data_IF_482852673191
#
_entry.id   IF_482852673191
#
_cell.length_a   1.000
_cell.length_b   1.000
_cell.length_c   1.000
_cell.angle_alpha   90.00
_cell.angle_beta   90.00
_cell.angle_gamma   90.00
#
_symmetry.space_group_name_H-M   'P 1'
#
loop_
_entity.id
_entity.type
_entity.pdbx_description
1 polymer ?
#
# COMPACT_ATOMS: atom_id res chain seq x y z
N UNK A 1 10.69 27.57 9.55
CA UNK A 1 11.57 26.01 8.73
C UNK A 1 11.73 25.90 7.74
N UNK A 2 10.75 26.87 6.96
CA UNK A 2 10.97 27.07 5.56
C UNK A 2 12.15 28.55 4.50
N UNK A 3 13.04 28.74 4.99
CA UNK A 3 13.75 29.70 4.77
C UNK A 3 14.12 30.20 3.35
N UNK A 4 13.54 29.32 2.48
CA UNK A 4 13.60 30.12 0.78
C UNK A 4 12.15 30.10 0.71
N UNK A 5 11.00 30.34 1.57
CA UNK A 5 9.32 30.78 1.15
C UNK A 5 9.68 31.91 0.35
N UNK A 6 10.65 32.82 0.66
CA UNK A 6 10.57 34.52 0.09
C UNK A 6 10.72 34.25 -1.33
N UNK A 7 11.94 33.08 -1.14
CA UNK A 7 12.43 32.84 -3.07
C UNK A 7 11.35 32.20 -4.06
N UNK A 8 10.27 30.87 -3.84
CA UNK A 8 9.86 30.35 -4.13
C UNK A 8 8.44 31.03 -3.98
N UNK A 9 7.71 31.91 -3.37
CA UNK A 9 6.57 32.33 -3.86
C UNK A 9 6.61 34.06 -4.16
N UNK A 10 5.59 34.02 -5.04
CA UNK A 10 5.24 35.40 -5.96
C UNK A 10 3.63 35.76 -5.45
N UNK A 11 3.38 37.18 -5.89
CA UNK A 11 2.35 37.84 -5.20
C UNK A 11 1.18 37.06 -6.26
N UNK A 12 -0.11 37.12 -5.56
CA UNK A 12 -1.47 36.00 -6.06
C UNK A 12 -1.09 34.57 -5.52
N UNK A 13 0.12 34.35 -5.13
CA UNK A 13 0.09 32.61 -4.59
C UNK A 13 -0.75 32.71 -3.51
N UNK A 14 -1.34 31.46 -3.18
CA UNK A 14 -2.20 30.89 -1.52
C UNK A 14 -0.99 30.25 -1.25
N UNK A 15 -1.02 30.66 0.16
CA UNK A 15 -0.17 29.94 1.16
C UNK A 15 -1.65 29.24 2.11
N UNK A 16 -1.57 27.76 2.36
CA UNK A 16 -2.67 26.99 3.05
C UNK A 16 -1.51 26.90 4.24
N UNK A 17 -2.40 27.04 5.26
CA UNK A 17 -2.19 26.59 6.73
C UNK A 17 -3.03 26.23 7.59
N UNK A 18 -2.73 24.59 8.47
CA UNK A 18 -3.31 23.66 9.04
C UNK A 18 -3.66 22.78 8.46
N UNK A 19 -3.84 22.12 6.82
CA UNK A 19 -3.83 21.45 6.09
C UNK A 19 -5.58 22.08 5.37
N UNK A 20 -5.11 23.10 4.99
CA UNK A 20 -5.90 24.44 4.31
C UNK A 20 -7.17 24.89 5.20
N UNK A 21 -7.25 24.59 6.28
CA UNK A 21 -8.30 25.28 7.23
C UNK A 21 -8.13 26.94 7.35
N UNK A 22 -6.28 26.95 7.20
CA UNK A 22 -7.05 28.59 7.20
C UNK A 22 -6.14 28.82 5.46
N UNK A 23 -6.23 30.02 5.18
CA UNK A 23 -5.90 30.36 3.44
C UNK A 23 -5.48 31.79 3.93
N UNK A 24 -3.86 31.61 3.51
CA UNK A 24 -4.10 33.48 3.01
C UNK A 24 -3.41 33.70 1.63
N UNK A 25 -3.12 34.68 0.95
CA UNK A 25 -3.00 35.24 -0.05
C UNK A 25 -1.75 36.50 -0.26
N UNK A 26 -0.42 35.87 -0.99
CA UNK A 26 0.62 36.72 -1.03
C UNK A 26 0.07 38.24 -1.67
N UNK A 27 0.32 39.00 -1.04
CA UNK A 27 0.01 40.27 -1.76
C UNK A 27 1.76 40.94 -2.01
N UNK A 28 2.44 40.57 -1.54
CA UNK A 28 4.27 41.35 -1.62
C UNK A 28 5.23 40.33 -0.84
N UNK A 29 6.21 40.15 -1.67
CA UNK A 29 7.74 39.49 -1.48
C UNK A 29 8.97 40.50 -1.40
N UNK A 30 9.04 40.82 0.03
CA UNK A 30 10.01 42.24 0.14
C UNK A 30 10.78 41.69 1.11
N UNK A 31 12.29 42.01 0.98
CA UNK A 31 13.18 41.76 2.41
C UNK A 31 13.51 40.62 3.41
N UNK A 32 12.76 39.68 2.51
CA UNK A 32 12.77 37.71 2.99
C UNK A 32 11.68 37.93 3.38
N UNK A 33 10.53 39.06 3.90
CA UNK A 33 9.40 38.70 4.60
C UNK A 33 8.60 38.37 3.46
N UNK A 34 7.35 37.75 3.33
CA UNK A 34 5.69 37.42 2.73
C UNK A 34 5.09 37.88 3.48
N UNK A 35 4.44 39.29 2.74
CA UNK A 35 3.04 39.62 3.27
C UNK A 35 1.93 39.41 2.38
N UNK A 36 1.08 38.74 3.05
CA UNK A 36 -0.40 38.18 2.70
C UNK A 36 -1.56 38.86 3.51
N UNK A 37 -2.20 38.42 2.58
CA UNK A 37 -3.93 38.82 3.44
C UNK A 37 -4.28 37.88 3.34
N UNK A 38 -4.77 37.76 5.13
CA UNK A 38 -5.85 36.17 5.11
C UNK A 38 -7.30 36.70 4.59
N UNK A 39 -7.46 35.20 3.71
CA UNK A 39 -8.97 34.95 3.33
C UNK A 39 -9.65 34.74 4.10
N UNK A 40 -9.12 33.61 4.40
CA UNK A 40 -9.86 32.38 5.98
C UNK A 40 -8.55 32.44 6.65
N UNK A 41 -9.99 32.88 7.69
CA UNK A 41 -8.92 32.96 9.28
C UNK A 41 -9.57 31.86 10.22
N UNK A 42 -8.42 31.86 11.31
CA UNK A 42 -9.22 30.85 12.72
C UNK A 42 -8.09 30.66 13.32
N UNK A 43 -7.96 29.73 14.05
CA UNK A 43 -7.18 29.59 15.31
C UNK A 43 -5.94 29.06 14.66
N UNK A 44 -4.34 29.18 14.65
CA UNK A 44 -3.21 28.72 14.15
C UNK A 44 -2.53 28.07 15.48
N UNK A 45 -2.74 26.93 15.80
CA UNK A 45 -1.82 26.01 16.72
C UNK A 45 -0.24 26.55 16.40
N UNK A 46 0.49 26.10 17.42
CA UNK A 46 2.00 25.34 17.04
C UNK A 46 2.33 25.02 16.16
N UNK A 47 3.49 24.89 15.43
CA UNK A 47 3.89 23.54 14.59
C UNK A 47 3.18 22.85 13.60
N UNK A 48 1.86 23.62 13.21
CA UNK A 48 1.20 23.35 11.75
C UNK A 48 1.96 23.73 10.37
N UNK A 49 1.50 22.71 10.14
CA UNK A 49 1.96 22.83 8.92
C UNK A 49 1.49 23.72 7.49
N UNK A 50 1.90 23.98 6.93
CA UNK A 50 1.86 25.31 5.74
C UNK A 50 2.28 24.53 3.88
N UNK A 51 1.34 24.57 3.47
CA UNK A 51 1.21 23.79 2.10
C UNK A 51 1.63 24.90 0.93
N UNK A 52 1.92 25.35 0.11
CA UNK A 52 2.17 26.01 -1.40
C UNK A 52 1.86 25.66 -2.23
N UNK A 53 -0.20 25.44 -3.01
CA UNK A 53 -0.40 25.18 -4.00
C UNK A 53 0.13 25.62 -5.16
N UNK A 54 0.67 25.28 -6.41
CA UNK A 54 1.13 25.43 -7.49
C UNK A 54 2.48 25.93 -7.33
N UNK A 55 2.78 26.55 -5.79
CA UNK A 55 4.34 26.62 -6.28
C UNK A 55 5.45 25.62 -5.59
N UNK A 56 6.33 25.71 -6.62
CA UNK A 56 7.39 24.71 -7.13
C UNK A 56 8.41 25.05 -5.81
N UNK A 57 8.50 24.41 -4.77
CA UNK A 57 8.83 23.88 -3.14
C UNK A 57 10.47 23.71 -3.51
N UNK A 58 11.80 24.54 -3.38
CA UNK A 58 12.95 24.26 -3.47
C UNK A 58 13.28 23.37 -2.52
N UNK A 59 12.71 22.79 -1.78
CA UNK A 59 13.32 21.61 -0.47
C UNK A 59 13.43 20.44 -1.25
N UNK A 60 15.04 19.52 -0.90
CA UNK A 60 14.94 18.73 -1.11
C UNK A 60 13.83 17.55 -0.89
N UNK A 61 13.74 15.85 -1.33
CA UNK A 61 12.87 15.17 -1.41
C UNK A 61 13.42 14.40 -0.10
N UNK A 62 14.74 14.22 0.39
CA UNK A 62 15.08 13.70 1.99
C UNK A 62 15.96 14.74 2.94
N UNK A 63 14.83 15.43 3.97
CA UNK A 63 16.09 16.26 4.45
C UNK A 63 17.24 15.63 5.41
N UNK A 64 18.41 16.51 6.18
CA UNK A 64 18.58 15.81 7.05
C UNK A 64 18.45 15.06 8.17
N UNK A 65 16.89 15.61 8.76
CA UNK A 65 16.43 14.97 9.25
C UNK A 65 15.77 13.22 9.32
N UNK A 66 15.40 13.46 8.25
CA UNK A 66 14.56 12.33 7.31
C UNK A 66 15.58 11.03 7.19
N UNK A 67 17.10 11.23 6.58
CA UNK A 67 18.12 10.84 6.21
C UNK A 67 18.85 10.09 7.98
N UNK A 68 18.59 10.47 8.92
CA UNK A 68 18.86 10.34 10.64
C UNK A 68 17.57 8.90 10.69
N UNK A 69 16.35 9.68 10.59
CA UNK A 69 15.29 8.96 10.70
C UNK A 69 15.00 7.17 9.91
N UNK A 70 15.73 7.72 8.56
CA UNK A 70 15.83 6.38 8.06
C UNK A 70 16.85 5.50 8.59
N UNK A 71 18.56 6.16 8.67
CA UNK A 71 19.21 5.07 9.37
C UNK A 71 18.83 4.79 10.52
N UNK A 72 18.03 5.26 11.29
CA UNK A 72 17.69 4.69 12.87
C UNK A 72 16.56 3.40 12.09
N UNK A 73 15.27 3.65 11.27
CA UNK A 73 14.61 2.75 11.32
C UNK A 73 14.97 1.63 10.84
N UNK A 74 16.00 2.10 9.57
CA UNK A 74 17.13 0.67 9.14
C UNK A 74 17.88 -0.17 9.72
N UNK A 75 18.23 0.50 11.05
CA UNK A 75 18.95 -0.10 12.24
C UNK A 75 18.14 -0.52 13.12
N UNK A 76 17.20 -0.64 12.98
CA UNK A 76 15.68 -1.69 13.66
C UNK A 76 14.83 -2.48 13.10
N UNK A 77 15.17 -2.34 11.68
CA UNK A 77 14.85 -3.67 10.75
C UNK A 77 13.39 -3.14 10.07
N UNK A 78 12.89 -2.05 10.22
CA UNK A 78 11.86 -1.56 9.67
C UNK A 78 11.25 -2.79 8.24
N UNK A 79 10.02 -2.88 8.15
CA UNK A 79 9.74 -3.57 7.06
C UNK A 79 8.97 -2.78 5.55
N UNK A 80 9.05 -1.28 5.82
CA UNK A 80 8.55 -0.27 5.01
C UNK A 80 9.25 0.59 5.32
N UNK A 81 9.90 1.84 3.92
CA UNK A 81 10.04 3.00 4.48
C UNK A 81 8.93 3.73 3.80
N UNK A 82 8.19 4.43 4.13
CA UNK A 82 7.12 5.55 3.79
C UNK A 82 8.46 6.82 2.99
N UNK A 83 7.78 7.24 2.17
CA UNK A 83 8.61 8.64 1.71
C UNK A 83 7.36 9.65 1.65
N UNK A 84 7.23 10.55 1.68
CA UNK A 84 6.57 11.89 1.93
C UNK A 84 7.24 12.82 0.49
N UNK A 85 6.02 13.54 0.45
CA UNK A 85 6.22 14.38 -0.60
C UNK A 85 6.90 14.09 -2.03
N UNK A 86 6.60 12.63 -2.43
CA UNK A 86 7.10 12.06 -3.58
C UNK A 86 6.45 13.02 -5.04
N UNK A 87 7.44 13.32 -5.65
CA UNK A 87 7.32 14.78 -6.77
C UNK A 87 7.93 13.83 -8.23
N UNK A 88 9.14 12.98 -8.53
CA UNK A 88 9.68 12.70 -9.27
C UNK A 88 9.75 10.97 -9.18
N UNK A 89 10.23 10.26 -10.13
CA UNK A 89 10.59 8.76 -10.18
C UNK A 89 12.17 8.39 -9.40
N UNK A 90 13.15 9.78 -9.74
CA UNK A 90 14.51 10.29 -8.65
C UNK A 90 14.34 10.37 -7.47
N UNK A 91 13.32 10.45 -6.66
CA UNK A 91 13.47 11.20 -5.53
C UNK A 91 13.29 9.27 -4.65
N UNK A 92 12.98 8.39 -5.93
CA UNK A 92 12.45 7.19 -4.91
C UNK A 92 13.95 6.28 -5.12
N UNK A 93 14.54 6.60 -5.87
CA UNK A 93 15.55 5.95 -6.65
C UNK A 93 16.74 6.37 -5.77
N UNK A 94 16.96 8.07 -5.31
CA UNK A 94 17.78 8.00 -4.41
C UNK A 94 17.88 7.67 -3.20
N UNK A 95 16.25 7.49 -2.99
CA UNK A 95 16.12 6.60 -1.54
C UNK A 95 16.58 4.93 -1.51
N UNK A 96 16.15 4.61 -2.74
CA UNK A 96 16.55 3.37 -2.63
C UNK A 96 17.77 3.31 -2.72
N UNK A 97 18.85 4.12 -3.72
CA UNK A 97 20.28 4.14 -3.53
C UNK A 97 21.37 4.23 -1.94
N UNK A 98 19.95 5.24 -1.29
CA UNK A 98 20.76 5.21 0.21
C UNK A 98 20.56 3.90 0.95
N UNK A 99 19.29 3.07 0.59
CA UNK A 99 19.40 1.94 1.49
C UNK A 99 19.85 0.79 1.18
N UNK A 100 20.45 1.13 0.01
CA UNK A 100 21.54 -0.22 -0.91
C UNK A 100 22.67 0.28 -0.09
N UNK A 101 23.18 1.42 0.05
CA UNK A 101 24.52 1.77 0.49
C UNK A 101 24.66 1.71 1.79
N UNK A 102 23.32 1.61 2.56
CA UNK A 102 23.46 0.94 4.05
C UNK A 102 23.36 -0.46 4.18
N UNK A 103 23.68 -1.55 3.24
CA UNK A 103 23.66 -3.12 3.01
C UNK A 103 22.10 -3.56 3.03
N UNK A 104 21.27 -2.70 2.97
CA UNK A 104 19.54 -3.43 2.93
C UNK A 104 18.91 -2.71 1.79
N UNK A 105 17.81 -3.80 1.63
CA UNK A 105 16.82 -4.00 0.37
C UNK A 105 15.22 -3.60 1.06
N UNK A 106 15.28 -2.53 2.12
CA UNK A 106 13.74 -2.32 2.79
C UNK A 106 12.74 -1.67 1.31
N UNK A 107 11.91 -2.44 1.33
CA UNK A 107 10.78 -1.84 0.55
C UNK A 107 10.39 -0.45 0.58
N UNK A 108 10.21 0.41 -0.44
CA UNK A 108 9.96 1.52 -0.69
C UNK A 108 8.22 2.28 -0.77
N UNK A 109 7.37 2.56 -0.27
CA UNK A 109 5.75 3.27 -0.18
C UNK A 109 5.97 4.51 -0.49
N UNK A 110 5.74 5.17 -1.95
CA UNK A 110 5.69 6.27 -2.49
C UNK A 110 4.21 7.03 -1.88
N UNK A 111 4.62 8.06 -0.89
CA UNK A 111 3.73 8.80 -0.71
C UNK A 111 2.91 9.84 -2.13
N UNK A 112 1.58 9.61 -2.34
CA UNK A 112 1.46 10.19 -3.47
C UNK A 112 0.22 11.38 -2.92
N UNK A 113 0.87 12.75 -2.83
CA UNK A 113 0.56 13.90 -2.06
C UNK A 113 0.32 15.36 -2.46
N UNK A 114 1.16 14.98 -4.22
CA UNK A 114 1.82 16.34 -4.74
C UNK A 114 1.01 15.99 -6.18
N UNK A 115 0.15 17.01 -6.89
CA UNK A 115 0.10 17.32 -8.38
C UNK A 115 1.04 16.58 -9.30
N UNK A 116 2.31 17.42 -9.24
CA UNK A 116 3.18 16.44 -9.92
C UNK A 116 3.81 15.32 -9.86
N UNK A 117 3.53 14.17 -8.69
CA UNK A 117 3.33 13.18 -8.80
C UNK A 117 2.26 12.03 -9.42
N UNK A 118 1.58 13.01 -9.27
CA UNK A 118 0.02 12.25 -10.23
C UNK A 118 0.08 12.63 -11.87
N UNK A 119 1.21 13.53 -12.22
CA UNK A 119 1.38 13.69 -13.81
C UNK A 119 2.61 13.10 -14.08
N UNK A 120 3.62 11.99 -12.80
CA UNK A 120 4.34 11.17 -13.35
C UNK A 120 4.16 9.63 -12.60
N UNK A 121 2.95 9.55 -12.39
CA UNK A 121 2.24 8.48 -12.23
C UNK A 121 3.12 6.99 -12.13
N UNK A 122 2.77 6.55 -13.83
CA UNK A 122 3.59 5.64 -13.80
C UNK A 122 4.70 5.53 -14.09
N UNK A 123 5.63 6.76 -14.21
CA UNK A 123 7.21 6.58 -13.93
C UNK A 123 7.00 5.99 -12.22
N UNK A 124 6.48 6.54 -11.32
CA UNK A 124 6.55 6.45 -9.93
C UNK A 124 6.54 5.20 -9.51
N UNK A 125 5.26 4.90 -9.99
CA UNK A 125 4.82 3.50 -9.54
C UNK A 125 5.52 2.24 -9.97
N UNK A 126 6.45 2.18 -11.32
CA UNK A 126 7.24 1.62 -11.36
C UNK A 126 8.56 1.30 -10.69
N UNK A 127 9.46 2.75 -10.30
CA UNK A 127 10.49 2.37 -9.45
C UNK A 127 9.53 2.34 -7.97
N UNK A 128 8.69 2.30 -7.76
CA UNK A 128 8.47 2.20 -6.29
C UNK A 128 7.94 0.88 -5.67
N UNK A 129 8.15 0.07 -4.38
CA UNK A 129 7.78 -1.03 -4.37
C UNK A 129 6.22 -1.30 -3.66
N UNK A 130 5.61 -0.19 -3.73
CA UNK A 130 4.07 0.45 -3.17
C UNK A 130 3.76 1.62 -2.74
N UNK A 131 2.34 1.67 -2.83
CA UNK A 131 2.18 3.10 -2.87
C UNK A 131 1.26 3.78 -1.70
N UNK A 132 1.33 4.96 -1.59
CA UNK A 132 0.57 5.14 -0.55
C UNK A 132 -0.49 6.72 -1.19
N UNK A 133 -1.81 6.47 -1.48
CA UNK A 133 -2.89 7.46 -1.46
C UNK A 133 -3.20 8.60 -0.45
N UNK A 134 -2.05 9.42 0.22
CA UNK A 134 -2.20 10.27 0.85
C UNK A 134 -3.45 11.13 0.81
N UNK A 135 -4.62 11.25 0.88
CA UNK A 135 -5.45 11.99 0.36
C UNK A 135 -6.01 13.47 1.48
N UNK A 136 -5.28 13.24 2.04
CA UNK A 136 -5.43 15.09 3.43
C UNK A 136 -4.52 15.67 2.35
N UNK A 137 -3.23 15.56 2.39
CA UNK A 137 -2.15 16.30 1.92
C UNK A 137 -2.72 16.49 -0.02
N UNK A 138 -3.50 15.28 -0.32
CA UNK A 138 -3.35 15.80 -2.09
C UNK A 138 -4.10 16.34 -1.94
N UNK A 139 -5.86 16.86 -1.14
CA UNK A 139 -6.74 17.57 -1.30
C UNK A 139 -6.48 19.04 -1.04
N UNK A 140 -5.38 18.78 0.15
CA UNK A 140 -4.76 20.43 -0.38
C UNK A 140 -3.81 20.94 -0.92
N UNK A 141 -3.02 20.42 -1.77
CA UNK A 141 -2.06 20.55 -2.89
C UNK A 141 -2.99 20.86 -4.63
N UNK A 142 -3.98 19.80 -4.00
CA UNK A 142 -4.95 19.71 -5.63
C UNK A 142 -6.41 20.56 -5.10
N UNK A 143 -7.53 20.04 -5.17
CA UNK A 143 -9.08 20.06 -4.78
C UNK A 143 -10.03 18.70 -4.18
N UNK A 144 -10.54 18.93 -3.41
CA UNK A 144 -11.22 17.77 -2.59
C UNK A 144 -11.96 17.22 -3.35
N UNK A 145 -12.65 17.50 -4.68
CA UNK A 145 -13.38 17.12 -5.78
C UNK A 145 -12.88 16.14 -6.80
N UNK A 146 -11.05 16.49 -6.77
CA UNK A 146 -10.39 15.65 -7.76
C UNK A 146 -9.75 14.52 -6.90
N UNK A 147 -9.92 14.41 -5.83
CA UNK A 147 -9.08 13.60 -5.21
C UNK A 147 -9.68 11.95 -5.24
N UNK A 148 -11.03 12.06 -5.30
CA UNK A 148 -11.33 10.58 -5.61
C UNK A 148 -11.53 10.27 -6.86
N UNK A 149 -10.86 10.51 -8.15
CA UNK A 149 -10.64 10.59 -9.63
C UNK A 149 -9.19 10.16 -9.55
N UNK A 150 -8.70 10.80 -8.93
CA UNK A 150 -6.79 11.11 -8.69
C UNK A 150 -6.80 9.24 -7.72
N UNK A 151 -7.58 8.97 -6.79
CA UNK A 151 -7.15 7.99 -6.20
C UNK A 151 -7.44 6.49 -6.77
N UNK A 152 -8.59 6.48 -7.83
CA UNK A 152 -8.95 5.55 -8.72
C UNK A 152 -7.95 5.60 -10.06
N UNK A 153 -7.39 6.51 -10.43
CA UNK A 153 -6.01 6.62 -11.44
C UNK A 153 -5.23 6.13 -10.79
N UNK A 154 -4.54 5.97 -9.49
CA UNK A 154 -3.52 5.63 -9.12
C UNK A 154 -3.72 4.27 -8.34
N UNK A 155 -4.95 3.89 -8.06
CA UNK A 155 -5.36 2.00 -7.77
C UNK A 155 -5.27 1.39 -9.37
N UNK A 156 -5.92 1.81 -10.15
CA UNK A 156 -6.03 1.71 -11.89
C UNK A 156 -4.23 1.62 -12.27
N UNK A 157 -3.60 2.13 -11.99
CA UNK A 157 -1.93 2.35 -12.82
C UNK A 157 -1.06 1.29 -11.50
N UNK A 158 -1.05 0.90 -9.92
CA UNK A 158 -1.31 0.39 -9.61
C UNK A 158 -1.56 -1.46 -9.70
N UNK A 159 -2.42 -1.72 -10.06
CA UNK A 159 -2.90 -2.97 -10.30
C UNK A 159 -2.40 -3.27 -11.62
N UNK A 160 -2.15 -1.96 -12.67
CA UNK A 160 -1.12 -2.46 -14.11
C UNK A 160 0.04 -3.16 -13.49
N UNK A 161 1.05 -2.30 -12.69
CA UNK A 161 2.12 -2.37 -12.38
C UNK A 161 2.21 -3.79 -11.37
N UNK A 162 1.22 -4.01 -10.64
CA UNK A 162 1.41 -5.27 -10.16
C UNK A 162 1.98 -4.81 -8.49
N UNK A 163 1.95 -3.51 -8.05
CA UNK A 163 1.90 -2.76 -6.84
C UNK A 163 1.42 -3.15 -5.97
N UNK A 164 1.23 -3.03 -4.92
CA UNK A 164 0.19 -2.56 -3.68
C UNK A 164 -0.39 -1.40 -3.47
N UNK A 165 -1.03 -0.74 -3.19
CA UNK A 165 -1.53 0.60 -2.91
C UNK A 165 -2.32 0.59 -1.42
N UNK A 166 -2.07 1.47 -0.43
CA UNK A 166 -2.66 1.63 0.44
C UNK A 166 -3.43 3.03 0.07
N UNK A 167 -4.74 3.10 0.79
CA UNK A 167 -5.11 3.96 0.86
C UNK A 167 -5.66 4.65 2.24
N UNK A 168 -5.03 6.05 2.29
CA UNK A 168 -4.96 6.56 3.47
C UNK A 168 -5.32 8.06 4.35
N UNK A 169 -5.41 8.20 5.47
CA UNK A 169 -5.92 9.78 6.03
C UNK A 169 -7.30 9.49 5.32
N UNK A 170 -7.69 10.41 6.94
CA UNK A 170 -9.70 10.23 6.87
C UNK A 170 -10.63 9.10 6.53
N UNK A 171 -10.27 8.25 6.93
CA UNK A 171 -10.61 7.14 6.68
C UNK A 171 -11.99 6.74 7.31
N UNK A 172 -11.48 7.42 8.70
CA UNK A 172 -12.42 7.27 9.82
C UNK A 172 -12.39 8.72 10.70
N UNK A 173 -12.07 9.38 10.49
CA UNK A 173 -11.65 10.27 11.23
C UNK A 173 -12.23 10.79 12.38
N UNK A 174 -13.94 11.07 12.32
CA UNK A 174 -14.76 11.39 13.02
C UNK A 174 -14.89 10.38 14.37
N UNK A 175 -14.10 8.67 14.09
CA UNK A 175 -13.81 7.90 15.39
C UNK A 175 -12.58 8.48 15.77
N UNK A 176 -11.93 9.64 16.02
CA UNK A 176 -11.03 10.24 17.33
C UNK A 176 -12.05 10.55 18.35
N UNK A 177 -12.66 11.17 18.06
CA UNK A 177 -13.65 11.74 18.99
C UNK A 177 -15.18 10.88 19.46
N UNK A 178 -15.20 10.19 18.73
CA UNK A 178 -16.45 9.17 18.52
C UNK A 178 -17.11 7.71 18.74
N UNK A 179 -17.35 6.74 19.05
CA UNK A 179 -17.07 5.92 19.18
C UNK A 179 -17.72 4.98 17.78
N UNK A 180 -18.27 5.83 17.13
CA UNK A 180 -18.98 5.09 15.68
C UNK A 180 -18.82 6.27 14.40
N UNK A 181 -18.49 5.79 12.99
CA UNK A 181 -18.38 7.25 12.00
C UNK A 181 -19.18 7.52 11.44
N UNK A 182 -19.30 8.56 10.72
CA UNK A 182 -20.45 8.95 9.87
C UNK A 182 -20.67 7.74 8.80
N UNK A 183 -21.81 8.37 8.50
CA UNK A 183 -21.89 7.04 6.84
C UNK A 183 -21.37 7.32 5.54
N UNK A 184 -20.52 8.97 5.62
CA UNK A 184 -19.66 8.90 4.53
C UNK A 184 -18.60 8.51 5.10
N UNK A 185 -17.88 8.33 6.12
CA UNK A 185 -16.69 7.68 6.45
C UNK A 185 -16.57 6.46 6.25
N UNK A 186 -17.98 5.54 6.68
CA UNK A 186 -18.33 4.20 6.12
C UNK A 186 -18.35 3.90 4.70
N UNK A 187 -19.05 4.81 3.95
CA UNK A 187 -19.07 4.36 2.32
C UNK A 187 -17.61 4.76 1.57
N UNK A 188 -16.84 5.62 2.58
CA UNK A 188 -15.48 6.06 1.62
C UNK A 188 -14.73 4.89 2.00
N UNK A 189 -14.95 3.91 3.19
CA UNK A 189 -13.60 2.88 3.08
C UNK A 189 -14.67 1.96 2.34
N UNK A 190 -15.54 1.52 2.08
CA UNK A 190 -16.12 0.67 1.50
C UNK A 190 -15.99 0.52 0.05
N UNK A 191 -16.08 1.97 -0.53
CA UNK A 191 -15.36 2.15 -1.70
C UNK A 191 -14.16 2.10 -2.38
N UNK A 192 -12.93 2.87 -1.05
CA UNK A 192 -11.54 2.10 -1.45
C UNK A 192 -11.69 0.24 -1.74
N UNK A 193 -12.49 -0.11 -1.18
CA UNK A 193 -12.35 -1.32 -1.24
C UNK A 193 -12.82 -1.91 -2.55
N UNK A 194 -13.63 -1.41 -3.10
CA UNK A 194 -14.52 -1.94 -3.89
C UNK A 194 -13.39 -1.13 -5.21
N UNK A 195 -12.90 -0.46 -4.95
CA UNK A 195 -12.16 -0.05 -6.12
C UNK A 195 -10.51 -1.08 -6.43
N UNK A 196 -10.50 -1.64 -5.56
CA UNK A 196 -9.63 -2.93 -5.37
C UNK A 196 -8.23 -2.25 -4.32
N UNK A 197 -7.91 -1.22 -3.38
CA UNK A 197 -6.79 -1.10 -2.32
C UNK A 197 -6.47 -2.64 -1.97
N UNK A 198 -5.21 -2.81 -1.74
CA UNK A 198 -4.90 -3.90 -1.10
C UNK A 198 -5.01 -3.44 0.48
N UNK A 199 -4.93 -2.31 1.02
CA UNK A 199 -4.70 -2.00 2.42
C UNK A 199 -5.29 -0.59 2.47
N UNK A 200 -5.84 -0.48 3.78
CA UNK A 200 -6.75 0.82 4.33
C UNK A 200 -6.32 1.07 5.90
N UNK A 201 -5.84 3.03 5.88
CA UNK A 201 -5.19 3.33 6.55
C UNK A 201 -5.88 3.98 7.84
N UNK A 202 -5.27 3.78 9.40
CA UNK A 202 -5.81 4.69 9.69
C UNK A 202 -4.59 5.61 10.20
N UNK A 203 -4.96 6.60 10.99
CA UNK A 203 -4.08 7.70 11.37
C UNK A 203 -4.09 8.46 12.89
N UNK A 204 -4.69 9.35 12.52
CA UNK A 204 -5.14 9.61 14.01
C UNK A 204 -6.06 9.16 14.93
N UNK A 205 -7.34 8.35 14.42
CA UNK A 205 -7.97 7.73 14.70
C UNK A 205 -7.40 6.26 15.84
N UNK A 206 -5.68 5.74 15.44
CA UNK A 206 -5.30 4.79 16.38
C UNK A 206 -3.80 5.80 17.15
N UNK A 207 -3.48 6.52 16.30
CA UNK A 207 -2.25 7.16 17.22
C UNK A 207 -2.85 8.07 18.59
N UNK A 208 -3.61 8.80 18.25
CA UNK A 208 -4.21 9.88 19.23
C UNK A 208 -5.65 10.27 19.51
N UNK A 209 -6.21 9.43 18.84
CA UNK A 209 -7.56 9.09 19.04
C UNK A 209 -8.09 8.72 20.30
N UNK A 210 -9.68 8.61 20.87
CA UNK A 210 -9.99 8.41 21.82
C UNK A 210 -10.75 6.55 21.96
N UNK A 211 -10.85 6.41 20.72
CA UNK A 211 -11.74 5.56 20.44
C UNK A 211 -10.84 3.92 19.37
N UNK A 212 -9.48 3.87 19.53
CA UNK A 212 -8.09 3.43 18.76
C UNK A 212 -9.10 1.61 18.43
N UNK A 213 -9.50 1.46 19.64
CA UNK A 213 -9.75 -0.49 19.16
C UNK A 213 -10.75 -0.33 17.95
N UNK A 214 -12.22 0.39 18.66
CA UNK A 214 -12.75 0.37 18.53
C UNK A 214 -13.27 0.73 16.19
N UNK A 215 -11.91 2.09 16.27
CA UNK A 215 -11.80 2.47 14.95
C UNK A 215 -11.14 1.28 14.07
N UNK A 216 -10.27 0.82 14.83
CA UNK A 216 -9.82 -0.78 14.01
C UNK A 216 -10.87 -2.19 13.35
N UNK A 217 -12.17 -2.61 14.31
CA UNK A 217 -13.04 -3.66 14.59
C UNK A 217 -13.82 -2.44 13.35
N UNK A 218 -14.34 -1.71 14.06
CA UNK A 218 -15.20 -1.00 12.56
C UNK A 218 -14.78 -1.13 11.13
N UNK A 219 -13.22 -0.63 11.34
CA UNK A 219 -12.37 -0.46 9.36
C UNK A 219 -12.81 -2.44 9.06
N UNK A 220 -12.24 -2.80 10.07
CA UNK A 220 -12.48 -4.66 9.65
C UNK A 220 -14.09 -5.25 9.24
N UNK A 221 -15.03 -4.75 9.68
CA UNK A 221 -16.17 -4.97 9.49
C UNK A 221 -16.69 -4.28 8.41
N UNK A 222 -16.35 -2.96 8.09
CA UNK A 222 -16.58 -2.42 6.74
C UNK A 222 -15.84 -3.50 5.52
N UNK A 223 -14.57 -3.53 6.15
CA UNK A 223 -14.31 -4.43 4.68
C UNK A 223 -14.57 -6.22 4.30
N UNK A 224 -14.80 -6.72 5.92
CA UNK A 224 -15.76 -7.96 5.48
C UNK A 224 -17.04 -7.72 4.94
N UNK A 225 -17.45 -6.44 5.01
CA UNK A 225 -19.03 -5.85 4.53
C UNK A 225 -19.00 -5.45 3.07
N UNK A 226 -17.64 -5.09 2.74
CA UNK A 226 -17.49 -4.91 1.17
C UNK A 226 -17.32 -6.10 0.42
N UNK A 227 -15.79 -6.70 1.15
CA UNK A 227 -15.56 -7.86 0.65
C UNK A 227 -16.70 -8.82 -0.19
N UNK A 228 -17.28 -8.86 0.66
CA UNK A 228 -18.82 -9.84 0.66
C UNK A 228 -19.24 -9.36 -0.88
N UNK A 229 -19.71 -8.51 -1.01
CA UNK A 229 -20.26 -7.75 -2.12
C UNK A 229 -19.57 -8.49 -3.41
N UNK A 230 -18.24 -8.13 -3.11
CA UNK A 230 -17.48 -8.45 -4.64
C UNK A 230 -17.48 -10.04 -5.13
N UNK A 231 -17.43 -10.90 -3.91
CA UNK A 231 -17.66 -12.45 -4.03
C UNK A 231 -18.87 -12.64 -4.50
N UNK A 232 -19.87 -11.82 -4.46
CA UNK A 232 -21.23 -12.02 -5.07
C UNK A 232 -21.47 -11.66 -6.38
N UNK A 233 -20.25 -11.56 -7.22
CA UNK A 233 -20.71 -11.41 -8.92
C UNK A 233 -20.50 -10.19 -9.71
N UNK A 234 -19.84 -9.38 -8.65
CA UNK A 234 -18.92 -8.12 -9.18
C UNK A 234 -17.31 -8.94 -9.30
N UNK A 235 -17.08 -9.61 -10.62
CA UNK A 235 -15.68 -9.71 -10.68
C UNK A 235 -15.15 -8.70 -10.46
N UNK A 236 -14.19 -8.67 -9.63
CA UNK A 236 -12.92 -7.56 -9.94
C UNK A 236 -12.42 -7.93 -11.13
N UNK A 237 -12.59 -6.42 -11.72
CA UNK A 237 -12.39 -6.33 -13.23
C UNK A 237 -10.93 -6.87 -13.13
N UNK A 238 -9.90 -7.86 -12.81
CA UNK A 238 -8.43 -7.90 -13.16
C UNK A 238 -8.20 -7.94 -14.71
N UNK A 239 -8.75 -6.96 -15.39
CA UNK A 239 -8.40 -6.45 -16.76
C UNK A 239 -6.66 -5.94 -15.71
N UNK A 240 -5.68 -6.99 -16.34
CA UNK A 240 -4.20 -6.60 -16.43
C UNK A 240 -4.24 -5.95 -17.76
N UNK A 241 -5.08 -5.54 -18.37
CA UNK A 241 -5.44 -5.00 -19.36
C UNK A 241 -4.43 -3.42 -19.66
N UNK A 242 -2.51 -3.92 -19.95
CA UNK A 242 -1.78 -3.25 -20.00
C UNK A 242 -1.06 -3.13 -21.39
N UNK A 243 -1.75 -4.03 -22.18
CA UNK A 243 -1.02 -3.92 -23.60
C UNK A 243 0.46 -5.35 -23.28
N UNK A 244 1.20 -5.25 -22.67
CA UNK A 244 2.08 -5.56 -21.76
C UNK A 244 2.01 -7.46 -21.94
N UNK A 245 3.55 -8.12 -22.33
CA UNK A 245 3.41 -9.16 -22.25
C UNK A 245 3.60 -9.87 -20.81
N UNK A 246 3.10 -10.99 -20.43
CA UNK A 246 3.00 -10.99 -19.36
C UNK A 246 4.45 -11.94 -18.69
N UNK A 247 4.85 -11.70 -18.19
CA UNK A 247 6.07 -12.88 -17.08
C UNK A 247 5.70 -14.10 -17.20
N UNK A 248 6.15 -15.02 -17.21
CA UNK A 248 6.17 -16.31 -16.56
C UNK A 248 5.32 -16.28 -15.00
N UNK A 249 5.94 -15.92 -14.08
CA UNK A 249 5.48 -15.40 -12.82
C UNK A 249 3.58 -15.41 -12.71
N UNK A 250 3.67 -14.76 -13.82
CA UNK A 250 1.88 -13.75 -13.84
C UNK A 250 1.71 -14.48 -14.47
N UNK A 251 2.04 -15.28 -15.47
CA UNK A 251 1.00 -16.37 -16.23
C UNK A 251 1.01 -17.36 -14.83
N UNK A 252 1.57 -17.88 -14.51
CA UNK A 252 1.23 -18.85 -13.32
C UNK A 252 0.53 -18.24 -11.91
N UNK A 253 0.90 -17.44 -11.69
CA UNK A 253 -0.07 -17.17 -10.69
C UNK A 253 -1.37 -16.40 -11.04
N UNK A 254 -1.32 -16.34 -11.99
CA UNK A 254 -2.84 -15.86 -12.46
C UNK A 254 -3.53 -17.17 -12.90
N UNK A 255 -3.00 -18.45 -13.58
CA UNK A 255 -3.55 -19.71 -13.47
C UNK A 255 -3.57 -20.62 -12.33
N UNK A 256 -2.43 -20.02 -11.32
CA UNK A 256 -2.96 -20.92 -9.99
C UNK A 256 -4.21 -20.26 -9.45
N UNK A 257 -4.27 -18.38 -9.48
CA UNK A 257 -5.20 -18.57 -8.46
C UNK A 257 -7.05 -18.49 -9.26
N UNK A 258 -7.20 -18.66 -10.26
CA UNK A 258 -7.68 -19.18 -11.63
C UNK A 258 -8.22 -20.74 -11.01
N UNK A 259 -7.42 -21.53 -11.24
CA UNK A 259 -7.97 -22.74 -10.71
C UNK A 259 -8.08 -23.00 -9.06
N UNK A 260 -7.80 -22.50 -8.34
CA UNK A 260 -8.28 -22.61 -7.16
C UNK A 260 -9.94 -22.34 -7.16
N UNK A 261 -10.04 -21.08 -7.82
CA UNK A 261 -11.29 -20.58 -7.43
C UNK A 261 -12.62 -22.32 -8.01
N UNK A 262 -12.17 -22.37 -9.55
CA UNK A 262 -12.79 -23.33 -10.48
C UNK A 262 -12.57 -24.82 -10.26
N UNK A 263 -12.21 -25.10 -9.33
CA UNK A 263 -11.65 -26.32 -8.07
C UNK A 263 -12.30 -26.19 -6.69
N UNK A 264 -12.84 -25.05 -6.24
CA UNK A 264 -13.29 -25.00 -4.53
C UNK A 264 -12.01 -25.42 -4.28
N UNK A 265 -11.32 -25.14 -4.18
CA UNK A 265 -9.87 -25.20 -3.32
C UNK A 265 -10.14 -23.97 -2.14
N UNK A 266 -9.67 -25.06 -0.85
CA UNK A 266 -9.81 -24.49 0.36
C UNK A 266 -8.77 -22.76 0.38
N UNK A 267 -8.06 -23.29 0.37
CA UNK A 267 -6.67 -22.25 -0.17
C UNK A 267 -5.95 -22.29 -1.15
N UNK A 268 -5.29 -21.24 -1.75
CA UNK A 268 -3.76 -21.16 -2.52
C UNK A 268 -2.63 -20.77 -1.60
N UNK A 269 -2.12 -22.06 -1.85
CA UNK A 269 -0.76 -21.69 -1.10
C UNK A 269 0.12 -21.30 -1.70
N UNK A 270 0.56 -19.84 -1.84
CA UNK A 270 1.97 -19.08 -2.32
C UNK A 270 3.67 -19.12 -1.69
N UNK A 271 4.23 -20.57 -2.38
CA UNK A 271 5.85 -20.62 -1.63
C UNK A 271 6.46 -19.32 -2.26
N UNK A 272 6.90 -18.18 -0.98
CA UNK A 272 7.96 -17.59 -1.36
C UNK A 272 8.80 -16.99 -0.29
N UNK A 273 10.20 -16.27 -1.03
CA UNK A 273 11.00 -15.95 -0.42
C UNK A 273 11.50 -14.46 -0.30
N UNK A 274 10.92 -13.92 -1.90
CA UNK A 274 10.67 -12.04 -1.48
C UNK A 274 9.38 -11.82 -1.62
N UNK A 275 8.14 -12.74 -1.57
CA UNK A 275 7.27 -11.88 -1.10
C UNK A 275 6.72 -12.06 -2.61
N UNK A 276 7.35 -11.96 -3.91
CA UNK A 276 6.72 -11.78 -4.98
C UNK A 276 5.51 -12.75 -5.53
N UNK A 277 6.09 -13.94 -5.47
CA UNK A 277 4.61 -15.04 -5.41
C UNK A 277 3.08 -14.40 -4.89
N UNK A 278 3.01 -14.48 -3.56
CA UNK A 278 1.92 -13.76 -2.88
C UNK A 278 1.85 -12.68 -3.21
N UNK A 279 2.49 -11.50 -3.44
CA UNK A 279 2.25 -10.53 -4.40
C UNK A 279 1.14 -10.92 -5.59
N UNK A 280 1.65 -11.38 -6.70
CA UNK A 280 1.23 -11.79 -7.99
C UNK A 280 -0.15 -12.59 -7.33
N UNK A 281 -0.33 -13.61 -7.15
CA UNK A 281 -1.41 -14.19 -6.27
C UNK A 281 -2.56 -13.16 -5.91
N UNK A 282 -2.00 -12.19 -4.70
CA UNK A 282 -2.53 -11.58 -4.56
C UNK A 282 -3.68 -10.53 -5.09
N UNK A 283 -2.98 -10.29 -6.23
CA UNK A 283 -3.21 -9.42 -7.29
C UNK A 283 -4.15 -9.96 -8.98
N UNK A 284 -4.42 -11.21 -8.75
CA UNK A 284 -4.94 -11.98 -9.38
C UNK A 284 -6.76 -11.54 -8.45
N UNK A 285 -6.66 -11.38 -7.19
CA UNK A 285 -7.71 -11.24 -6.63
C UNK A 285 -8.72 -12.58 -5.87
N UNK A 286 -8.00 -13.25 -6.19
CA UNK A 286 -8.76 -14.84 -6.31
C UNK A 286 -10.04 -14.80 -4.80
N UNK A 287 -10.89 -15.37 -4.66
CA UNK A 287 -12.23 -15.44 -3.48
C UNK A 287 -11.40 -16.40 -2.72
N UNK A 288 -10.59 -17.44 -3.31
CA UNK A 288 -10.25 -18.56 -2.18
C UNK A 288 -9.39 -17.68 -1.69
N UNK A 289 -8.56 -17.97 -0.35
CA UNK A 289 -7.68 -17.24 1.07
C UNK A 289 -6.42 -17.94 0.35
N UNK A 290 -5.01 -16.52 0.35
CA UNK A 290 -3.88 -17.20 0.20
C UNK A 290 -3.13 -17.32 0.99
N UNK A 291 -2.35 -18.10 1.29
CA UNK A 291 -1.01 -18.17 2.42
C UNK A 291 0.27 -18.08 1.66
N UNK A 292 0.87 -17.13 2.11
CA UNK A 292 1.94 -16.78 1.64
C UNK A 292 3.18 -17.65 2.95
N UNK A 293 3.63 -18.93 2.00
CA UNK A 293 4.77 -19.63 2.71
C UNK A 293 5.78 -19.34 3.02
N UNK A 294 6.63 -18.98 3.71
CA UNK A 294 8.46 -18.23 3.48
C UNK A 294 9.08 -18.81 4.93
N UNK A 295 10.28 -19.50 4.11
CA UNK A 295 11.06 -19.09 5.73
C UNK A 295 11.62 -17.93 6.57
N UNK A 296 11.20 -16.78 5.55
CA UNK A 296 11.74 -15.69 6.05
C UNK A 296 10.71 -14.59 6.79
N UNK A 297 10.96 -14.22 8.25
CA UNK A 297 10.17 -13.36 9.15
C UNK A 297 9.56 -12.21 8.51
N UNK A 298 10.92 -11.42 7.79
CA UNK A 298 10.77 -10.31 7.82
C UNK A 298 9.46 -10.62 5.89
N UNK A 299 9.96 -11.37 5.26
CA UNK A 299 9.21 -11.82 3.95
C UNK A 299 7.66 -11.55 4.43
N UNK A 300 7.57 -12.47 5.49
CA UNK A 300 6.03 -12.39 6.17
C UNK A 300 5.50 -11.78 6.61
N UNK A 301 6.30 -10.68 7.59
CA UNK A 301 5.59 -9.17 8.02
C UNK A 301 5.12 -8.30 6.61
N UNK A 302 6.10 -8.65 5.64
CA UNK A 302 5.88 -7.98 4.35
C UNK A 302 4.42 -8.19 3.91
N UNK A 303 4.86 -9.62 3.40
CA UNK A 303 3.05 -10.01 3.07
C UNK A 303 2.00 -9.56 3.35
N UNK A 304 2.03 -9.17 4.99
CA UNK A 304 0.58 -8.54 5.98
C UNK A 304 0.37 -7.16 5.12
N UNK A 305 1.06 -6.94 4.61
CA UNK A 305 0.31 -5.51 3.31
C UNK A 305 -0.98 -6.37 2.32
N UNK A 306 -0.18 -7.41 1.74
CA UNK A 306 -0.81 -7.76 0.19
C UNK A 306 -2.40 -8.60 0.81
N UNK A 307 -3.22 -7.98 -0.48
CA UNK A 307 -4.84 -8.17 -0.10
C UNK A 307 -4.57 -9.85 0.04
N UNK A 308 -5.93 -10.24 0.83
CA UNK A 308 -6.05 -11.27 0.94
C UNK A 308 -4.67 -12.45 1.34
N UNK A 309 -4.33 -12.19 1.76
CA UNK A 309 -2.74 -12.75 1.92
C UNK A 309 -2.91 -13.31 3.08
N UNK A 310 -2.19 -14.06 4.07
CA UNK A 310 -2.29 -14.78 5.23
C UNK A 310 -0.68 -15.35 5.41
N UNK A 311 0.05 -14.69 5.52
CA UNK A 311 1.20 -14.71 5.90
C UNK A 311 1.81 -15.94 7.13
N UNK A 312 2.31 -17.07 6.37
CA UNK A 312 3.00 -17.73 7.54
C UNK A 312 4.79 -18.04 7.74
N UNK A 313 4.91 -18.60 9.15
CA UNK A 313 6.83 -18.68 8.39
C UNK A 313 6.94 -20.24 8.76
N UNK A 314 7.48 -21.08 7.76
CA UNK A 314 7.51 -22.23 7.89
C UNK A 314 9.00 -22.63 7.71
N UNK A 315 9.57 -24.13 8.04
CA UNK A 315 11.12 -24.28 7.60
C UNK A 315 11.67 -23.94 6.02
N UNK A 316 12.87 -24.31 6.53
CA UNK A 316 13.56 -24.52 4.92
C UNK A 316 13.03 -26.12 4.11
N UNK A 317 12.82 -26.29 3.45
CA UNK A 317 11.90 -27.35 2.46
C UNK A 317 13.46 -27.46 1.23
N UNK A 318 14.07 -28.41 0.77
CA UNK A 318 14.86 -28.39 0.00
C UNK A 318 14.75 -29.52 -1.23
N UNK A 319 13.23 -29.41 -1.52
CA UNK A 319 12.16 -29.98 -2.18
C UNK A 319 10.98 -29.60 -2.42
N UNK A 320 9.93 -29.79 -3.66
CA UNK A 320 8.88 -29.50 -3.61
C UNK A 320 7.86 -30.55 -2.96
N UNK A 321 8.52 -31.37 -2.38
CA UNK A 321 7.68 -32.98 -1.86
C UNK A 321 7.76 -32.53 -0.34
N UNK A 322 8.70 -32.15 0.17
CA UNK A 322 9.14 -31.24 1.68
C UNK A 322 8.26 -30.51 2.12
N UNK A 323 8.24 -29.29 0.73
CA UNK A 323 7.15 -28.19 0.59
C UNK A 323 6.05 -28.28 0.98
N UNK A 324 5.23 -29.46 0.76
CA UNK A 324 3.82 -29.93 1.01
C UNK A 324 3.46 -30.30 1.81
N UNK A 325 4.46 -31.52 2.14
CA UNK A 325 4.49 -32.18 3.58
C UNK A 325 4.49 -31.24 5.06
N UNK A 326 5.13 -30.19 4.69
CA UNK A 326 5.23 -29.05 5.37
C UNK A 326 4.21 -27.86 5.61
N UNK A 327 3.28 -27.93 4.14
CA UNK A 327 2.39 -27.10 4.69
C UNK A 327 1.02 -28.04 4.86
N UNK A 328 0.91 -28.76 4.84
CA UNK A 328 -0.11 -29.87 5.19
C UNK A 328 -0.52 -30.27 6.72
N UNK A 329 1.13 -30.67 6.92
CA UNK A 329 0.87 -30.30 8.86
C UNK A 329 0.45 -29.67 9.19
N UNK A 330 0.89 -28.06 9.11
CA UNK A 330 1.12 -26.55 9.79
C UNK A 330 -0.52 -26.23 9.44
N UNK A 331 -0.99 -26.87 8.15
CA UNK A 331 -2.30 -26.08 8.17
C UNK A 331 -3.40 -26.75 8.84
N UNK A 332 -3.01 -28.04 8.75
CA UNK A 332 -3.52 -29.35 9.67
C UNK A 332 -3.59 -28.52 11.10
N UNK A 333 -2.68 -28.37 11.37
CA UNK A 333 -2.47 -28.46 13.31
C UNK A 333 -3.14 -26.55 13.30
N UNK A 334 -3.30 -25.53 12.90
CA UNK A 334 -3.79 -24.50 12.58
C UNK A 334 -5.48 -25.03 12.83
N UNK A 335 -5.82 -25.39 12.37
CA UNK A 335 -7.11 -26.45 12.07
C UNK A 335 -7.92 -25.59 10.56
N UNK A 336 -6.61 -25.03 9.70
CA UNK A 336 -7.30 -24.38 8.54
C UNK A 336 -7.59 -25.35 7.37
N UNK A 337 -7.23 -26.52 7.30
CA UNK A 337 -7.36 -27.46 6.42
C UNK A 337 -7.34 -28.88 6.77
N UNK A 338 -8.30 -29.70 5.93
CA UNK A 338 -8.71 -30.95 6.89
C UNK A 338 -8.49 -31.80 5.37
N UNK A 339 -8.24 -33.31 5.69
CA UNK A 339 -7.65 -34.37 4.65
C UNK A 339 -8.81 -34.47 4.02
N UNK A 340 -8.46 -34.47 2.87
CA UNK A 340 -9.53 -34.52 1.22
C UNK A 340 -9.81 -33.18 0.69
N UNK A 341 -9.46 -32.26 1.52
CA UNK A 341 -9.94 -31.22 0.97
C UNK A 341 -8.47 -30.67 -0.21
N UNK A 342 -8.78 -30.10 -0.77
CA UNK A 342 -8.32 -29.44 -2.12
C UNK A 342 -7.41 -28.42 -2.28
N UNK A 343 -6.47 -27.96 -2.16
CA UNK A 343 -5.51 -27.00 -2.59
C UNK A 343 -4.68 -26.68 -3.87
N UNK A 344 -4.54 -25.80 -4.33
CA UNK A 344 -3.18 -25.03 -5.14
C UNK A 344 -1.88 -24.51 -4.87
N UNK A 345 -0.94 -24.90 -5.19
CA UNK A 345 0.20 -24.58 -4.82
C UNK A 345 0.56 -23.90 -6.07
N UNK A 346 1.26 -23.05 -5.63
CA UNK A 346 2.12 -21.87 -6.55
C UNK A 346 3.80 -21.33 -5.62
N UNK A 347 4.70 -22.01 -6.87
CA UNK A 347 6.00 -21.68 -6.31
C UNK A 347 6.82 -21.10 -7.49
N UNK A 348 8.64 -20.82 -7.30
CA UNK A 348 9.79 -20.85 -7.84
C UNK A 348 10.31 -22.46 -7.26
N UNK A 349 10.65 -22.75 -9.46
CA UNK A 349 11.92 -24.03 -8.98
C UNK A 349 13.04 -23.41 -9.83
N UNK A 350 14.31 -23.32 -9.32
CA UNK A 350 14.65 -24.18 -8.40
C UNK A 350 14.31 -22.93 -6.85
N UNK A 351 14.49 -23.53 -5.63
CA UNK A 351 13.41 -22.64 -4.29
C UNK A 351 13.68 -21.81 -3.61
N UNK A 352 15.62 -22.04 -4.10
CA UNK A 352 16.21 -21.21 -3.74
C UNK A 352 16.99 -20.00 -4.23
N UNK A 353 15.92 -19.72 -5.26
CA UNK A 353 16.54 -18.05 -6.25
C UNK A 353 15.09 -17.60 -5.83
N UNK A 354 15.52 -16.53 -5.55
CA UNK A 354 13.81 -15.38 -5.70
C UNK A 354 13.38 -14.80 -7.22
N UNK A 355 12.27 -15.01 -7.39
CA UNK A 355 11.68 -14.27 -8.62
C UNK A 355 11.74 -14.91 -9.61
N UNK A 356 11.38 -16.62 -9.14
CA UNK A 356 11.48 -17.93 -10.06
C UNK A 356 10.05 -18.39 -10.21
N UNK A 357 9.19 -18.17 -9.77
CA UNK A 357 7.55 -17.92 -9.70
C UNK A 357 7.54 -18.51 -11.40
N UNK A 358 7.18 -20.16 -11.33
CA UNK A 358 7.24 -20.77 -12.41
C UNK A 358 6.42 -22.13 -12.41
N UNK A 359 6.17 -22.55 -11.52
CA UNK A 359 5.26 -24.12 -11.03
C UNK A 359 3.56 -23.94 -10.26
N UNK A 360 3.07 -24.75 -10.43
CA UNK A 360 1.65 -24.83 -10.10
C UNK A 360 1.29 -26.43 -9.92
N UNK A 361 0.70 -26.68 -8.45
CA UNK A 361 0.29 -28.32 -8.28
C UNK A 361 -0.80 -28.46 -7.52
N UNK A 362 -1.66 -29.15 -8.36
CA UNK A 362 -2.82 -29.16 -7.56
C UNK A 362 -2.96 -29.89 -6.36
N UNK A 363 -3.14 -30.23 -5.13
CA UNK A 363 -3.20 -31.43 -4.26
C UNK A 363 -4.14 -31.60 -3.46
N UNK A 364 -4.36 -32.58 -3.03
CA UNK A 364 -5.42 -33.37 -2.07
C UNK A 364 -4.67 -33.69 -0.50
N UNK A 365 -5.18 -32.91 0.48
CA UNK A 365 -4.39 -32.75 1.73
C UNK A 365 -4.92 -34.20 2.12
N UNK A 366 -3.22 -34.88 2.53
CA UNK A 366 -3.27 -36.45 2.66
C UNK A 366 -3.52 -37.33 2.25
N UNK A 367 -3.61 -36.66 0.36
CA UNK A 367 -3.66 -37.65 -0.35
C UNK A 367 -1.96 -38.55 -0.97
N UNK A 368 -1.67 -39.42 -0.71
CA UNK A 368 -0.57 -40.04 -1.27
C UNK A 368 -0.61 -40.01 -2.79
N UNK A 369 -0.33 -39.38 -3.93
CA UNK A 369 -0.63 -38.62 -5.60
C UNK A 369 -1.16 -39.77 -6.13
N UNK A 370 -2.28 -39.75 -6.54
CA UNK A 370 -3.23 -40.52 -7.49
C UNK A 370 -3.36 -39.43 -8.70
#
# INVERSE_FOLDING_TARGET
TYDRLAQDVSCGDRVLLDDGLLELRVEEVAGGEVRCRTVHGGTLLEHKGMNLPGVKVSAPAVSEKDAADLAFGLARGVDFVALSFVRTPEDIEHLRATIRAAGQDTPIVSKLEKPEAVQQLEAIVRVSDAVMVARGDLAVETSPEEVPLIQRAIIECCAAARKPVIIATQMLDSMRENPRPTRAEASDVANAILDSADAVMLSGETAVGQYPVESVQMMRRIATAAEGALFRGRHLVTDWAGGREWSLAEAISAAAAETAEQIGAQVLVAFTQSGSTARLASKCRPSVPIVAATPLAETARRCALYWGVVPICVGHADSTDQQIELIDRHLRDLGILEAGEKVVITAGTPIERRGTTNTMKLHVVGGAGR
#
